data_IF_252947413852
#
_entry.id   IF_252947413852
#
_cell.length_a   1.000
_cell.length_b   1.000
_cell.length_c   1.000
_cell.angle_alpha   90.00
_cell.angle_beta   90.00
_cell.angle_gamma   90.00
#
_symmetry.space_group_name_H-M   'P 1'
#
loop_
_entity.id
_entity.type
_entity.pdbx_description
1 polymer ?
#
# COMPACT_ATOMS: atom_id res chain seq x y z
N UNK A 1 -2.04 20.57 -19.44
CA UNK A 1 -1.78 19.07 -18.36
C UNK A 1 -2.71 18.69 -18.58
N UNK A 2 -2.30 17.30 -18.96
CA UNK A 2 -3.54 15.84 -18.91
C UNK A 2 -3.10 15.41 -17.83
N UNK A 3 -4.40 14.54 -17.11
CA UNK A 3 -3.73 14.27 -16.11
C UNK A 3 -3.85 12.47 -16.33
N UNK A 4 -2.59 11.85 -15.65
CA UNK A 4 -2.67 10.37 -15.70
C UNK A 4 -3.62 9.30 -15.04
N UNK A 5 -4.24 10.45 -13.81
CA UNK A 5 -5.22 9.28 -13.01
C UNK A 5 -6.18 10.32 -11.77
N UNK A 6 -7.55 9.70 -11.68
CA UNK A 6 -8.31 10.48 -10.52
C UNK A 6 -7.21 10.12 -9.23
N UNK A 7 -6.86 9.39 -8.73
CA UNK A 7 -5.50 9.05 -7.96
C UNK A 7 -4.58 9.80 -7.70
N UNK A 8 -3.88 10.47 -8.75
CA UNK A 8 -2.80 11.62 -9.29
C UNK A 8 -4.07 13.04 -8.86
N UNK A 9 -5.05 13.04 -9.32
CA UNK A 9 -5.78 13.99 -9.35
C UNK A 9 -6.29 14.65 -7.76
N UNK A 10 -6.62 13.41 -6.90
CA UNK A 10 -7.03 13.88 -5.67
C UNK A 10 -5.43 13.75 -4.66
N UNK A 11 -4.51 13.02 -5.07
CA UNK A 11 -2.72 13.73 -4.38
C UNK A 11 -2.60 14.90 -4.96
N UNK A 12 -2.75 14.88 -6.19
CA UNK A 12 -2.30 16.75 -6.51
C UNK A 12 -2.96 18.15 -6.18
N UNK A 13 -4.65 17.21 -5.22
CA UNK A 13 -5.10 18.66 -4.92
C UNK A 13 -4.89 18.41 -3.40
N UNK A 14 -4.61 17.15 -2.82
CA UNK A 14 -4.25 17.28 -1.22
C UNK A 14 -2.89 17.54 -0.75
N UNK A 15 -1.60 17.13 -1.50
CA UNK A 15 -0.25 17.57 -1.35
C UNK A 15 0.25 18.50 -1.91
N UNK A 16 0.41 19.24 -1.61
CA UNK A 16 1.55 20.24 -1.60
C UNK A 16 2.28 20.16 -2.36
N UNK A 17 2.99 20.10 -3.14
CA UNK A 17 4.82 19.68 -3.85
C UNK A 17 6.03 20.13 -3.03
N UNK A 18 5.65 18.99 -1.79
CA UNK A 18 7.15 19.44 -0.72
C UNK A 18 7.02 20.15 -0.01
N UNK A 19 7.58 20.21 1.03
CA UNK A 19 8.46 21.10 1.75
C UNK A 19 9.20 22.68 1.35
N UNK A 20 9.79 22.21 -0.07
CA UNK A 20 10.46 23.26 -0.77
C UNK A 20 9.44 24.35 -1.17
N UNK A 21 8.08 24.03 -1.26
CA UNK A 21 7.00 25.23 -1.71
C UNK A 21 6.96 26.20 -0.86
N UNK A 22 6.80 25.34 0.45
CA UNK A 22 6.82 26.50 1.58
C UNK A 22 8.15 27.09 1.90
N UNK A 23 9.35 26.67 1.66
CA UNK A 23 10.38 27.16 1.90
C UNK A 23 10.81 28.34 0.84
N UNK A 24 10.23 27.52 -0.75
CA UNK A 24 10.26 28.79 -1.56
C UNK A 24 8.86 29.87 -1.29
N UNK A 25 8.10 29.68 -0.57
CA UNK A 25 7.10 30.91 0.10
C UNK A 25 7.56 31.63 0.83
N UNK A 26 8.38 31.04 2.10
CA UNK A 26 9.04 31.57 3.09
C UNK A 26 10.15 32.52 2.51
N UNK A 27 11.04 32.18 1.67
CA UNK A 27 11.68 33.40 0.76
C UNK A 27 11.71 34.14 0.02
N UNK A 28 10.15 33.81 -0.92
CA UNK A 28 9.70 34.64 -1.38
C UNK A 28 8.83 35.79 -0.37
N UNK A 29 8.39 35.45 0.21
CA UNK A 29 7.92 36.37 1.53
C UNK A 29 9.23 37.21 2.02
N UNK A 30 10.26 36.65 2.17
CA UNK A 30 11.56 37.51 2.69
C UNK A 30 11.84 38.78 1.91
N UNK A 31 11.36 40.31 1.92
CA UNK A 31 11.86 41.26 1.41
C UNK A 31 13.34 41.28 1.30
N UNK A 32 14.73 40.85 2.18
CA UNK A 32 16.00 40.78 1.76
C UNK A 32 16.56 40.02 0.68
N UNK A 33 15.79 39.04 0.11
CA UNK A 33 16.25 38.07 -0.92
C UNK A 33 15.81 39.09 -2.49
N UNK A 34 14.48 40.02 -2.31
CA UNK A 34 13.96 40.58 -3.33
C UNK A 34 15.28 41.72 -3.79
N UNK A 35 16.05 42.16 -3.40
CA UNK A 35 17.00 42.78 -3.36
C UNK A 35 18.32 42.29 -4.29
N UNK A 36 18.22 41.06 -4.19
CA UNK A 36 19.67 40.64 -4.62
C UNK A 36 19.61 40.76 -6.63
N UNK A 37 20.32 41.55 -7.14
CA UNK A 37 20.40 41.21 -8.76
C UNK A 37 20.33 39.94 -9.36
N UNK A 38 19.36 39.27 -10.21
CA UNK A 38 19.44 38.32 -10.81
C UNK A 38 20.72 37.89 -11.65
N UNK A 39 21.33 36.54 -10.98
CA UNK A 39 22.65 36.09 -11.58
C UNK A 39 21.74 35.44 -12.80
N UNK A 40 22.71 35.92 -14.04
CA UNK A 40 22.63 35.90 -15.47
C UNK A 40 21.79 34.23 -15.53
N UNK A 41 22.17 33.25 -14.74
CA UNK A 41 21.39 31.55 -14.91
C UNK A 41 20.68 31.60 -13.87
N UNK A 42 19.83 32.56 -13.21
CA UNK A 42 19.18 32.21 -12.12
C UNK A 42 17.49 31.88 -13.06
N UNK A 43 16.61 31.14 -12.93
CA UNK A 43 15.57 30.64 -13.05
C UNK A 43 14.57 31.77 -13.16
N UNK A 44 13.83 32.00 -13.51
CA UNK A 44 12.97 33.69 -13.56
C UNK A 44 11.66 32.96 -12.19
N UNK A 45 12.04 33.03 -10.96
CA UNK A 45 10.87 33.00 -10.21
C UNK A 45 9.56 34.16 -10.02
N UNK A 46 9.51 35.26 -10.55
CA UNK A 46 9.16 36.47 -10.60
C UNK A 46 8.02 36.12 -11.24
N UNK A 47 7.46 35.27 -11.62
CA UNK A 47 5.79 35.10 -11.79
C UNK A 47 4.92 34.94 -11.03
N UNK A 48 3.69 35.48 -10.17
CA UNK A 48 2.78 35.06 -9.63
C UNK A 48 2.64 33.78 -9.78
N UNK A 49 2.69 32.75 -8.31
CA UNK A 49 2.09 31.33 -8.54
C UNK A 49 0.83 31.08 -9.05
N UNK A 50 1.35 30.28 -10.32
CA UNK A 50 0.27 29.71 -10.92
C UNK A 50 -0.64 29.15 -10.73
N UNK A 51 -1.60 29.42 -9.52
CA UNK A 51 -2.20 28.02 -8.74
C UNK A 51 -3.12 27.88 -9.19
N UNK A 52 -3.76 28.30 -11.01
CA UNK A 52 -4.68 27.94 -11.50
C UNK A 52 -4.46 26.32 -11.74
N UNK A 53 -3.48 25.92 -12.05
CA UNK A 53 -3.57 24.10 -12.12
C UNK A 53 -3.93 23.67 -10.89
N UNK A 54 -3.40 24.03 -9.74
CA UNK A 54 -3.80 23.74 -8.30
C UNK A 54 -5.40 23.70 -8.10
N UNK A 55 -6.22 25.09 -8.68
CA UNK A 55 -7.33 25.36 -7.97
C UNK A 55 -8.42 24.20 -9.16
N UNK A 56 -7.35 23.82 -10.17
CA UNK A 56 -8.58 22.86 -10.80
C UNK A 56 -8.40 21.64 -10.38
N UNK A 57 -7.33 21.37 -9.53
CA UNK A 57 -6.90 19.80 -9.49
C UNK A 57 -8.08 19.58 -7.82
N UNK A 58 -8.31 20.51 -7.23
CA UNK A 58 -9.06 20.78 -5.90
C UNK A 58 -10.63 20.76 -6.81
N UNK A 59 -11.19 21.53 -7.76
CA UNK A 59 -12.36 21.32 -8.17
C UNK A 59 -12.79 19.55 -8.67
N UNK A 60 -11.52 19.15 -9.80
CA UNK A 60 -12.14 18.08 -9.80
C UNK A 60 -12.28 16.73 -9.00
N UNK A 61 -11.05 17.14 -8.21
CA UNK A 61 -11.19 16.35 -6.77
C UNK A 61 -12.08 16.21 -6.39
N UNK A 62 -12.93 17.59 -5.87
CA UNK A 62 -14.03 17.69 -5.21
C UNK A 62 -15.53 17.02 -5.89
N UNK A 63 -15.36 17.22 -7.15
CA UNK A 63 -16.26 16.48 -8.08
C UNK A 63 -16.30 14.86 -8.13
N UNK A 64 -15.00 14.24 -8.30
CA UNK A 64 -15.21 12.89 -7.72
C UNK A 64 -15.31 12.50 -6.11
N UNK A 65 -14.91 13.58 -5.58
CA UNK A 65 -15.87 12.88 -4.10
C UNK A 65 -17.07 13.11 -3.94
N UNK A 66 -17.96 14.10 -4.72
CA UNK A 66 -18.90 14.46 -4.89
C UNK A 66 -19.86 13.46 -5.30
N UNK A 67 -19.27 12.42 -6.44
CA UNK A 67 -19.89 11.87 -7.46
C UNK A 67 -19.69 10.20 -6.34
N UNK A 68 -18.33 10.28 -6.11
CA UNK A 68 -18.16 8.65 -4.93
C UNK A 68 -19.48 9.13 -3.70
N UNK A 69 -19.72 10.30 -3.24
CA UNK A 69 -20.70 9.73 -1.65
C UNK A 69 -21.83 9.82 -2.05
N UNK A 70 -22.30 9.91 -3.80
CA UNK A 70 -24.06 9.27 -4.00
C UNK A 70 -24.07 8.02 -4.22
N UNK A 71 -22.81 7.38 -3.97
CA UNK A 71 -22.60 5.89 -4.33
C UNK A 71 -23.21 4.57 -3.57
N UNK A 72 -23.46 3.40 -3.26
CA UNK A 72 -23.90 2.65 -2.17
C UNK A 72 -22.54 2.74 -1.06
N UNK A 73 -23.06 2.40 0.30
CA UNK A 73 -22.02 2.51 1.09
C UNK A 73 -20.28 2.14 1.06
N UNK A 74 -20.79 0.28 0.36
CA UNK A 74 -19.83 0.09 -0.06
C UNK A 74 -19.20 0.16 -1.61
N UNK A 75 -19.14 0.85 -2.00
CA UNK A 75 -18.89 1.62 -3.98
C UNK A 75 -17.83 2.79 -2.98
N UNK A 76 -18.37 3.23 -1.50
CA UNK A 76 -18.12 5.08 -1.61
C UNK A 76 -16.52 4.70 -0.88
N UNK A 77 -17.04 3.14 0.03
CA UNK A 77 -15.75 2.91 0.72
C UNK A 77 -14.65 2.48 -0.08
N UNK A 78 -15.06 1.75 -0.91
CA UNK A 78 -13.98 0.97 -2.18
C UNK A 78 -13.83 2.34 -2.96
N UNK A 79 -14.06 3.14 -3.21
CA UNK A 79 -13.51 4.40 -4.51
C UNK A 79 -12.30 5.27 -2.90
N UNK A 80 -13.07 5.60 -1.58
CA UNK A 80 -12.08 6.12 -0.91
C UNK A 80 -11.03 5.34 -0.75
N UNK A 81 -10.78 4.27 -0.80
CA UNK A 81 -10.00 3.06 -0.52
C UNK A 81 -9.00 3.19 -1.38
N UNK A 82 -9.11 3.16 -2.98
CA UNK A 82 -8.58 2.62 -4.04
C UNK A 82 -8.23 4.34 -4.66
N UNK A 83 -8.46 5.75 -4.26
CA UNK A 83 -8.12 7.02 -5.08
C UNK A 83 -7.70 7.85 -4.03
N UNK A 84 -8.57 8.06 -2.57
CA UNK A 84 -7.91 8.73 -1.43
C UNK A 84 -6.81 9.27 -1.43
N UNK A 85 -6.15 9.87 -0.81
CA UNK A 85 -5.04 10.24 -0.26
C UNK A 85 -5.25 9.40 1.00
N UNK A 86 -4.33 8.53 1.15
CA UNK A 86 -4.14 7.37 2.52
C UNK A 86 -3.51 8.25 3.18
N UNK A 87 -3.92 8.64 4.69
CA UNK A 87 -3.12 9.03 6.01
C UNK A 87 -1.78 8.66 6.35
N UNK A 88 -1.27 7.38 5.71
CA UNK A 88 0.22 6.41 5.82
C UNK A 88 1.15 7.12 5.35
N UNK A 89 0.93 8.02 4.26
CA UNK A 89 2.28 9.09 3.62
C UNK A 89 2.84 9.73 4.90
N UNK A 90 2.38 10.29 5.89
CA UNK A 90 2.96 11.24 7.02
C UNK A 90 3.35 10.72 8.15
N UNK A 91 3.80 9.75 7.95
CA UNK A 91 4.70 9.39 9.47
C UNK A 91 4.88 8.41 10.49
N UNK A 92 3.51 7.57 10.74
CA UNK A 92 3.07 6.95 11.79
C UNK A 92 3.95 5.89 11.74
N UNK A 93 4.65 5.39 10.76
CA UNK A 93 5.07 3.64 10.24
C UNK A 93 5.89 2.96 11.66
N UNK A 94 7.11 4.27 11.59
CA UNK A 94 8.16 3.86 12.60
C UNK A 94 7.38 3.43 14.16
N UNK A 95 6.40 4.45 14.71
CA UNK A 95 6.51 4.13 16.11
C UNK A 95 5.40 2.45 15.92
N UNK A 96 4.75 2.34 14.92
CA UNK A 96 4.41 1.17 15.50
C UNK A 96 5.15 -0.17 15.13
N UNK A 97 6.32 0.10 14.40
CA UNK A 97 7.01 -0.76 14.00
C UNK A 97 8.46 -1.17 15.17
N UNK A 98 8.54 -0.47 16.37
CA UNK A 98 8.96 0.02 17.42
C UNK A 98 8.02 -0.79 18.46
N UNK A 99 6.80 -1.33 18.56
CA UNK A 99 5.91 -1.68 19.11
C UNK A 99 5.85 -3.26 18.97
N UNK A 100 5.79 -3.40 17.76
CA UNK A 100 5.75 -4.91 17.07
C UNK A 100 7.33 -5.34 17.36
N UNK A 101 8.09 -4.24 17.18
CA UNK A 101 9.36 -5.49 17.12
C UNK A 101 9.60 -5.71 19.29
N UNK A 102 9.33 -4.93 19.87
CA UNK A 102 9.12 -5.20 21.18
C UNK A 102 8.17 -6.29 21.52
N UNK A 103 7.05 -6.46 20.90
CA UNK A 103 6.19 -7.50 21.09
C UNK A 103 7.14 -8.83 20.99
N UNK A 104 7.74 -8.80 20.02
CA UNK A 104 8.74 -9.93 19.20
C UNK A 104 9.58 -10.47 20.10
N UNK A 105 10.24 -9.19 20.78
CA UNK A 105 11.22 -9.43 21.23
C UNK A 105 10.96 -10.40 22.73
N UNK A 106 9.91 -9.91 23.50
CA UNK A 106 9.07 -10.45 24.56
C UNK A 106 8.69 -12.02 24.26
N UNK A 107 7.63 -12.13 23.11
CA UNK A 107 7.77 -13.16 22.61
C UNK A 107 8.63 -14.68 22.03
N UNK A 108 10.24 -14.00 21.95
CA UNK A 108 11.28 -14.64 21.83
C UNK A 108 11.72 -15.06 22.91
N UNK A 109 11.51 -13.83 24.13
CA UNK A 109 12.43 -13.85 25.30
C UNK A 109 11.78 -15.25 26.36
N UNK A 110 10.72 -15.32 25.66
CA UNK A 110 9.88 -16.41 26.51
C UNK A 110 9.56 -17.95 25.83
N UNK A 111 9.92 -17.93 24.61
CA UNK A 111 9.52 -18.85 23.76
C UNK A 111 11.07 -19.56 23.46
N UNK A 112 11.77 -18.65 23.46
CA UNK A 112 13.62 -19.06 23.13
C UNK A 112 14.83 -18.58 24.30
N UNK A 113 14.55 -18.93 25.22
CA UNK A 113 15.54 -18.11 26.48
C UNK A 113 17.01 -18.01 26.68
N UNK A 114 17.43 -19.40 25.78
CA UNK A 114 18.65 -19.76 26.06
C UNK A 114 19.13 -18.90 24.78
N UNK A 115 18.56 -18.94 23.56
CA UNK A 115 19.01 -18.23 22.66
C UNK A 115 19.24 -16.71 22.63
N UNK A 116 17.70 -16.27 23.00
CA UNK A 116 18.03 -14.97 23.75
C UNK A 116 18.68 -14.26 24.78
N UNK A 117 19.10 -15.12 25.85
CA UNK A 117 20.03 -14.75 26.91
C UNK A 117 21.28 -14.33 26.14
N UNK A 118 22.11 -15.99 25.76
CA UNK A 118 23.43 -15.87 24.80
C UNK A 118 23.69 -15.05 23.38
N UNK A 119 22.82 -14.37 22.97
CA UNK A 119 22.70 -13.81 21.89
C UNK A 119 21.65 -12.81 21.79
N UNK A 120 21.23 -11.76 22.62
CA UNK A 120 20.15 -10.80 22.32
C UNK A 120 20.36 -9.56 21.76
N UNK A 121 21.55 -9.52 21.44
CA UNK A 121 22.12 -8.53 19.74
C UNK A 121 21.62 -8.97 18.50
N UNK A 122 22.00 -10.06 18.77
CA UNK A 122 21.80 -11.01 17.47
C UNK A 122 20.09 -11.03 17.17
N UNK A 123 19.52 -11.71 18.52
CA UNK A 123 18.07 -12.01 18.08
C UNK A 123 17.05 -10.90 17.47
N UNK A 124 17.67 -9.30 17.97
CA UNK A 124 17.36 -8.00 17.94
C UNK A 124 17.67 -7.88 16.24
N UNK A 125 18.72 -8.02 15.82
CA UNK A 125 19.11 -8.15 14.34
C UNK A 125 17.86 -8.72 13.47
N UNK A 126 17.76 -10.17 13.75
CA UNK A 126 16.72 -11.77 13.22
C UNK A 126 15.40 -10.21 13.48
N UNK A 127 15.10 -9.77 14.12
CA UNK A 127 13.82 -8.96 14.50
C UNK A 127 13.65 -8.26 13.38
N UNK A 128 14.19 -7.59 13.64
CA UNK A 128 14.62 -6.08 12.82
C UNK A 128 14.49 -6.12 11.34
N UNK A 129 15.26 -7.44 10.96
CA UNK A 129 15.38 -8.08 9.48
C UNK A 129 14.26 -8.44 9.02
N UNK A 130 14.01 -9.41 9.97
CA UNK A 130 12.40 -10.44 9.30
C UNK A 130 11.09 -9.05 9.04
N UNK A 131 11.33 -8.38 10.01
CA UNK A 131 10.09 -7.60 10.14
C UNK A 131 10.29 -6.29 8.98
N UNK A 132 11.71 -6.09 8.88
CA UNK A 132 12.19 -4.91 7.18
C UNK A 132 11.63 -6.40 5.85
N UNK A 133 11.89 -7.32 6.01
CA UNK A 133 11.81 -8.26 4.85
C UNK A 133 10.01 -8.25 5.05
N UNK A 134 9.19 -8.84 5.27
CA UNK A 134 7.72 -8.65 5.47
C UNK A 134 6.65 -7.59 4.81
N UNK A 135 7.64 -6.31 5.72
CA UNK A 135 6.86 -5.41 5.45
C UNK A 135 7.21 -4.83 4.00
N UNK A 136 8.44 -4.99 3.72
CA UNK A 136 8.60 -4.84 2.14
C UNK A 136 8.05 -5.41 1.23
N UNK A 137 7.48 -7.03 1.50
CA UNK A 137 6.84 -7.89 0.98
C UNK A 137 5.19 -7.05 0.90
N UNK A 138 4.89 -6.49 1.83
CA UNK A 138 3.45 -5.88 2.02
C UNK A 138 3.15 -4.97 1.34
N UNK A 139 4.34 -3.98 1.17
CA UNK A 139 4.36 -2.88 0.07
C UNK A 139 4.43 -3.76 -1.41
N UNK A 140 4.46 -5.36 -1.63
CA UNK A 140 4.48 -6.31 -2.68
C UNK A 140 6.05 -5.66 -3.26
N UNK A 141 6.77 -5.24 -2.78
CA UNK A 141 8.38 -4.95 -2.85
C UNK A 141 9.12 -6.66 -3.46
N UNK A 142 9.69 -6.59 -3.68
CA UNK A 142 10.87 -8.50 -3.80
C UNK A 142 12.19 -8.27 -2.94
N UNK A 143 12.28 -7.99 -1.65
CA UNK A 143 13.21 -8.01 -0.77
C UNK A 143 14.18 -9.25 -1.20
N UNK A 144 15.60 -8.79 -0.89
CA UNK A 144 16.92 -9.79 -0.98
C UNK A 144 16.00 -11.04 -0.14
N UNK A 145 16.47 -12.17 -0.72
CA UNK A 145 16.80 -13.22 0.64
C UNK A 145 16.85 -12.99 1.73
N UNK A 146 16.12 -13.25 2.71
CA UNK A 146 16.29 -13.15 4.13
C UNK A 146 17.61 -13.61 4.66
N UNK A 147 17.71 -14.82 4.42
CA UNK A 147 19.24 -15.43 4.92
C UNK A 147 20.39 -14.99 4.28
N UNK A 148 20.27 -13.98 2.98
CA UNK A 148 21.32 -13.12 2.34
C UNK A 148 21.17 -11.85 3.01
N UNK A 149 20.51 -11.62 3.49
CA UNK A 149 20.12 -10.32 4.74
C UNK A 149 20.98 -10.35 5.90
N UNK A 150 20.38 -11.57 6.26
CA UNK A 150 20.98 -11.66 7.95
C UNK A 150 22.29 -12.20 8.07
N UNK A 151 22.50 -12.88 7.01
CA UNK A 151 23.77 -13.28 6.39
C UNK A 151 25.27 -12.04 6.29
N UNK A 152 24.87 -11.06 5.13
CA UNK A 152 25.33 -9.84 5.71
C UNK A 152 25.22 -8.91 7.18
N UNK A 153 23.81 -8.83 7.50
CA UNK A 153 23.88 -7.99 9.03
C UNK A 153 24.54 -8.88 9.79
N UNK A 154 24.94 -9.95 10.09
CA UNK A 154 26.15 -10.93 11.06
C UNK A 154 27.26 -11.35 10.71
N UNK A 155 27.74 -10.86 9.65
CA UNK A 155 29.26 -11.29 9.32
C UNK A 155 29.46 -12.71 9.77
N UNK A 156 28.03 -13.18 8.33
CA UNK A 156 28.23 -15.27 8.71
C UNK A 156 27.65 -15.82 7.40
N UNK A 157 28.47 -17.07 7.04
CA UNK A 157 27.65 -17.39 5.63
C UNK A 157 26.62 -17.54 5.67
N UNK A 158 25.73 -17.75 5.07
CA UNK A 158 24.08 -17.84 4.86
C UNK A 158 23.73 -19.34 5.30
N UNK A 159 24.21 -20.12 5.13
CA UNK A 159 24.34 -21.92 5.70
C UNK A 159 24.44 -21.68 7.34
N UNK A 160 24.76 -21.12 7.66
CA UNK A 160 25.53 -20.69 9.01
C UNK A 160 24.18 -20.21 9.94
N UNK A 161 23.64 -19.21 8.73
CA UNK A 161 22.46 -18.50 9.25
C UNK A 161 21.12 -19.10 9.31
N UNK A 162 20.93 -19.87 8.50
CA UNK A 162 20.07 -21.14 8.35
C UNK A 162 19.96 -21.98 9.37
N UNK A 163 21.01 -22.57 9.70
CA UNK A 163 20.86 -23.56 10.60
C UNK A 163 20.76 -22.82 11.83
N UNK A 164 21.45 -21.96 12.44
CA UNK A 164 21.68 -21.30 13.85
C UNK A 164 20.49 -20.78 14.08
N UNK A 165 19.53 -19.59 13.30
CA UNK A 165 17.92 -18.94 12.78
C UNK A 165 16.85 -19.29 12.75
N UNK A 166 17.30 -20.35 11.61
CA UNK A 166 15.48 -20.66 10.68
C UNK A 166 14.71 -21.01 11.23
N UNK A 167 14.97 -21.17 12.62
CA UNK A 167 13.83 -21.87 13.61
C UNK A 167 13.10 -20.28 14.26
N UNK A 168 14.08 -19.83 14.82
CA UNK A 168 13.15 -18.18 15.50
C UNK A 168 12.69 -17.44 13.68
N UNK A 169 13.61 -17.42 13.33
CA UNK A 169 12.76 -16.96 11.83
C UNK A 169 11.58 -17.26 11.56
N UNK A 170 11.42 -18.82 11.24
CA UNK A 170 10.06 -19.24 10.96
C UNK A 170 9.12 -18.77 11.98
N UNK A 171 9.65 -18.97 13.30
CA UNK A 171 8.75 -18.74 14.75
C UNK A 171 8.07 -16.61 14.21
N UNK A 172 8.88 -15.78 14.02
CA UNK A 172 8.80 -14.60 14.23
C UNK A 172 8.12 -14.23 12.84
N UNK A 173 8.13 -15.15 11.84
CA UNK A 173 7.52 -14.88 10.63
C UNK A 173 5.44 -15.60 10.67
N UNK A 174 5.62 -16.24 11.33
CA UNK A 174 4.53 -16.61 12.21
C UNK A 174 3.40 -15.47 13.20
N UNK A 175 4.34 -15.06 13.91
CA UNK A 175 3.87 -14.37 15.17
C UNK A 175 3.64 -12.86 13.84
N UNK A 176 4.24 -12.44 13.40
CA UNK A 176 4.07 -11.48 12.12
C UNK A 176 2.89 -11.79 11.34
N UNK A 177 2.83 -12.83 10.47
CA UNK A 177 1.13 -13.52 9.94
C UNK A 177 0.18 -13.08 10.29
N UNK A 178 0.26 -13.97 11.92
CA UNK A 178 -0.60 -13.57 12.84
C UNK A 178 -1.12 -12.02 13.40
N UNK A 179 -0.58 -11.18 14.13
CA UNK A 179 -0.28 -9.75 13.83
C UNK A 179 -1.44 -9.31 13.22
N UNK A 180 -0.71 -9.50 11.43
CA UNK A 180 -1.64 -8.64 10.19
C UNK A 180 -2.32 -8.92 9.95
N UNK A 181 -3.25 -10.09 10.51
CA UNK A 181 -4.57 -10.45 10.49
C UNK A 181 -5.07 -9.65 11.17
N UNK A 182 -5.05 -9.03 12.03
CA UNK A 182 -5.66 -8.06 13.34
C UNK A 182 -5.54 -6.68 12.68
N UNK A 183 -4.61 -5.87 11.92
CA UNK A 183 -3.89 -4.87 11.90
C UNK A 183 -4.61 -3.93 10.45
N UNK A 184 -5.68 -4.55 9.72
CA UNK A 184 -6.15 -3.60 8.62
C UNK A 184 -7.38 -2.57 9.45
N UNK A 185 -6.63 -1.89 10.10
CA UNK A 185 -7.57 -0.39 10.95
C UNK A 185 -7.90 0.44 9.85
N UNK A 186 -7.97 0.39 8.64
CA UNK A 186 -8.53 1.23 7.45
C UNK A 186 -10.26 1.24 7.54
N UNK A 187 -11.15 1.53 8.04
CA UNK A 187 -12.02 1.79 8.03
C UNK A 187 -13.20 1.23 6.63
N UNK A 188 -12.62 1.80 5.64
CA UNK A 188 -13.12 2.10 3.82
C UNK A 188 -12.65 0.74 3.55
N UNK A 189 -11.28 0.20 3.81
CA UNK A 189 -10.71 -1.26 3.22
C UNK A 189 -11.57 -2.30 4.71
N UNK A 190 -11.97 -2.13 5.52
CA UNK A 190 -12.78 -2.85 6.18
C UNK A 190 -14.18 -3.28 5.71
N UNK A 191 -15.01 -2.14 5.32
CA UNK A 191 -16.32 -1.72 4.60
C UNK A 191 -16.58 -2.88 3.84
N UNK A 192 -15.35 -2.23 2.72
CA UNK A 192 -15.32 -2.62 1.56
C UNK A 192 -15.16 -4.29 1.44
N UNK A 193 -14.23 -4.85 2.34
CA UNK A 193 -13.80 -6.55 2.68
C UNK A 193 -14.60 -7.50 2.67
N UNK A 194 -15.49 -6.69 3.62
CA UNK A 194 -17.31 -7.28 3.93
C UNK A 194 -17.97 -7.16 2.94
N UNK A 195 -18.16 -6.52 1.95
CA UNK A 195 -19.45 -6.53 1.25
C UNK A 195 -18.60 -7.41 -0.15
N UNK A 196 -17.37 -7.44 -0.36
CA UNK A 196 -16.17 -8.12 -1.29
C UNK A 196 -16.99 -10.05 -1.06
N UNK A 197 -16.45 -9.70 0.20
CA UNK A 197 -17.19 -11.30 0.57
C UNK A 197 -18.55 -12.19 0.87
N UNK A 198 -19.58 -10.77 1.09
CA UNK A 198 -21.00 -10.80 0.99
C UNK A 198 -20.97 -11.19 -0.28
N UNK A 199 -20.21 -10.74 -1.59
CA UNK A 199 -20.84 -10.77 -2.87
C UNK A 199 -20.18 -12.42 -3.65
N UNK A 200 -19.09 -12.29 -3.26
CA UNK A 200 -18.11 -13.42 -3.98
C UNK A 200 -18.74 -14.47 -3.05
N UNK A 201 -19.25 -15.28 -1.69
CA UNK A 201 -20.04 -16.01 -1.48
C UNK A 201 -21.43 -15.85 -2.30
N UNK A 202 -22.16 -15.08 -2.32
CA UNK A 202 -23.69 -15.53 -3.23
C UNK A 202 -23.21 -15.60 -4.46
N UNK A 203 -22.45 -15.07 -5.16
CA UNK A 203 -21.46 -15.88 -6.40
C UNK A 203 -21.15 -17.08 -6.41
N UNK A 204 -20.70 -17.72 -5.41
CA UNK A 204 -19.92 -18.79 -5.55
C UNK A 204 -20.87 -19.93 -4.75
N UNK A 205 -21.71 -19.61 -3.34
CA UNK A 205 -22.15 -20.32 -2.66
C UNK A 205 -21.55 -21.10 -1.25
N UNK A 206 -20.20 -20.75 -1.60
CA UNK A 206 -19.28 -21.10 -0.99
C UNK A 206 -19.38 -19.92 0.44
N UNK A 207 -18.88 -20.91 1.71
CA UNK A 207 -19.08 -20.40 3.02
C UNK A 207 -17.82 -19.65 3.11
N UNK A 208 -17.79 -18.09 3.50
CA UNK A 208 -16.69 -17.51 3.99
C UNK A 208 -15.91 -18.39 4.83
N UNK A 209 -14.44 -18.30 5.50
CA UNK A 209 -13.48 -18.34 6.63
C UNK A 209 -12.60 -16.76 6.93
N UNK A 210 -12.30 -17.00 8.05
CA UNK A 210 -11.83 -15.81 8.08
C UNK A 210 -10.24 -15.79 7.23
N UNK A 211 -9.58 -17.11 6.96
CA UNK A 211 -8.90 -16.98 5.54
C UNK A 211 -9.06 -16.31 4.25
N UNK A 212 -10.45 -16.45 4.18
CA UNK A 212 -11.01 -16.06 2.59
C UNK A 212 -11.33 -14.12 3.34
N UNK A 213 -11.61 -13.40 4.24
CA UNK A 213 -11.38 -11.96 4.48
C UNK A 213 -9.89 -11.57 4.61
N UNK A 214 -8.81 -12.31 4.71
CA UNK A 214 -7.37 -12.00 4.11
C UNK A 214 -7.32 -12.02 2.67
N UNK A 215 -7.77 -12.91 2.04
CA UNK A 215 -7.97 -13.07 0.90
C UNK A 215 -8.55 -11.76 0.22
N UNK A 216 -9.63 -11.45 0.43
CA UNK A 216 -10.63 -10.06 -0.04
C UNK A 216 -9.73 -8.82 0.26
N UNK A 217 -9.20 -8.51 1.65
CA UNK A 217 -8.32 -7.16 1.75
C UNK A 217 -7.05 -7.30 1.05
N UNK A 218 -6.36 -8.17 0.87
CA UNK A 218 -5.17 -8.46 0.05
C UNK A 218 -5.33 -8.09 -1.77
N UNK A 219 -6.76 -8.56 -2.24
CA UNK A 219 -7.10 -8.81 -3.36
C UNK A 219 -7.45 -6.81 -3.66
N UNK A 220 -8.29 -6.30 -2.45
CA UNK A 220 -8.54 -4.68 -2.53
C UNK A 220 -7.29 -4.13 -2.60
N UNK A 221 -6.12 -4.47 -1.84
CA UNK A 221 -4.76 -3.61 -1.88
C UNK A 221 -3.83 -4.40 -2.79
N UNK A 222 -4.09 -5.04 -3.64
CA UNK A 222 -3.35 -5.58 -5.08
C UNK A 222 -4.09 -4.83 -6.11
N UNK A 223 -5.73 -4.69 -6.59
CA UNK A 223 -6.48 -4.12 -7.26
C UNK A 223 -6.26 -2.38 -6.72
N UNK A 224 -6.55 -1.63 -5.61
CA UNK A 224 -5.92 -0.28 -5.56
C UNK A 224 -4.21 -0.27 -6.35
N UNK A 225 -3.35 -1.26 -5.51
CA UNK A 225 -1.92 -0.79 -6.33
C UNK A 225 -1.94 -1.26 -8.20
N UNK A 226 -2.60 -2.26 -8.65
CA UNK A 226 -2.54 -2.17 -10.18
C UNK A 226 -3.03 -0.76 -11.09
N UNK A 227 -3.33 0.46 -10.40
CA UNK A 227 -3.42 1.52 -10.69
C UNK A 227 -4.15 1.57 -11.84
N UNK A 228 -5.52 1.78 -11.60
CA UNK A 228 -6.86 2.00 -12.13
C UNK A 228 -6.79 3.66 -12.71
N UNK A 229 -5.36 4.11 -12.58
CA UNK A 229 -5.33 5.06 -13.33
C UNK A 229 -5.64 5.85 -14.59
N UNK A 230 -5.16 4.44 -15.02
CA UNK A 230 -6.01 4.31 -16.86
C UNK A 230 -7.18 4.55 -17.37
N UNK A 231 -7.86 4.02 -16.04
CA UNK A 231 -9.48 4.77 -16.46
C UNK A 231 -9.87 6.29 -16.14
N UNK A 232 -9.02 6.87 -16.28
CA UNK A 232 -8.94 8.59 -16.00
C UNK A 232 -8.12 9.29 -16.77
N UNK A 233 -7.43 8.70 -17.60
CA UNK A 233 -6.39 9.56 -18.28
C UNK A 233 -7.37 10.29 -19.65
N UNK A 234 -7.76 11.32 -19.39
CA UNK A 234 -8.57 12.20 -20.56
C UNK A 234 -8.33 12.78 -21.80
N UNK A 235 -7.06 11.46 -21.85
CA UNK A 235 -6.42 11.80 -23.11
C UNK A 235 -6.78 11.07 -24.23
N UNK A 236 -7.21 11.45 -25.69
CA UNK A 236 -7.63 10.72 -27.02
C UNK A 236 -6.48 9.44 -27.04
N UNK A 237 -5.59 10.49 -27.02
CA UNK A 237 -4.05 9.23 -27.34
C UNK A 237 -4.23 8.42 -26.29
N UNK A 238 -3.98 7.09 -26.18
CA UNK A 238 -3.92 6.21 -25.57
C UNK A 238 -2.84 5.24 -25.64
N UNK A 239 -1.45 5.30 -25.21
CA UNK A 239 -0.65 4.40 -24.98
C UNK A 239 -1.14 3.35 -24.44
N UNK A 240 -1.13 2.16 -24.94
CA UNK A 240 -1.09 0.82 -24.37
C UNK A 240 -0.45 0.42 -23.34
N UNK A 241 -1.24 0.61 -22.32
CA UNK A 241 -0.34 0.88 -20.45
C UNK A 241 -0.35 -0.58 -20.13
N UNK A 242 0.79 -1.57 -20.33
CA UNK A 242 0.77 -3.28 -20.05
C UNK A 242 0.22 -3.12 -18.93
N UNK A 243 -1.01 -4.02 -19.08
CA UNK A 243 -1.29 -4.22 -17.56
C UNK A 243 -0.06 -4.63 -16.43
N UNK A 244 -0.53 -3.41 -15.44
CA UNK A 244 0.37 -3.95 -14.21
C UNK A 244 0.55 -5.30 -13.81
N UNK A 245 1.34 -6.38 -13.22
CA UNK A 245 1.40 -7.08 -12.81
C UNK A 245 0.42 -7.02 -11.25
N UNK A 246 0.34 -8.14 -10.81
CA UNK A 246 -0.72 -8.26 -9.33
C UNK A 246 0.27 -7.99 -8.23
N UNK A 247 -0.13 -7.38 -7.19
CA UNK A 247 1.18 -6.70 -6.80
C UNK A 247 1.48 -7.73 -5.37
N UNK A 248 1.15 -8.75 -5.63
CA UNK A 248 1.35 -9.89 -4.49
C UNK A 248 1.69 -11.50 -5.20
N UNK A 249 2.18 -11.77 -5.28
CA UNK A 249 2.50 -13.17 -5.84
C UNK A 249 2.12 -13.93 -5.06
N UNK A 250 1.80 -15.42 -5.64
CA UNK A 250 1.09 -16.45 -5.05
C UNK A 250 1.93 -17.20 -3.81
N UNK A 251 3.14 -16.87 -3.87
CA UNK A 251 3.83 -17.67 -2.84
C UNK A 251 3.83 -16.51 -1.33
N UNK A 252 3.38 -15.18 -2.02
CA UNK A 252 3.20 -14.32 -0.37
C UNK A 252 1.40 -14.48 -0.38
N UNK A 253 0.41 -14.37 -1.13
CA UNK A 253 -0.82 -14.57 -1.19
C UNK A 253 -0.75 -16.19 0.14
N UNK A 254 -0.06 -17.57 -0.19
CA UNK A 254 -0.60 -18.92 0.05
C UNK A 254 0.28 -18.67 1.89
N UNK A 255 1.43 -17.40 1.94
CA UNK A 255 2.12 -17.48 3.33
C UNK A 255 0.87 -16.95 4.09
N UNK A 256 0.32 -15.75 3.90
CA UNK A 256 -0.59 -15.04 4.40
C UNK A 256 -1.70 -16.21 4.70
N UNK A 257 -2.03 -16.63 4.17
CA UNK A 257 -3.31 -17.78 4.58
C UNK A 257 -3.21 -18.82 5.36
N UNK A 258 -1.48 -19.07 5.58
CA UNK A 258 -1.17 -20.17 6.30
C UNK A 258 -1.09 -21.63 5.12
N UNK A 259 -1.07 -21.38 4.12
CA UNK A 259 -0.94 -22.67 2.79
C UNK A 259 0.11 -22.87 2.13
N UNK A 260 0.73 -23.79 1.89
CA UNK A 260 1.84 -24.32 1.45
C UNK A 260 1.34 -23.76 -0.27
N UNK A 261 2.15 -23.08 -0.89
CA UNK A 261 2.47 -22.46 -2.62
C UNK A 261 1.90 -23.45 -3.06
N UNK A 262 2.18 -24.47 -2.99
CA UNK A 262 2.07 -26.03 -3.92
C UNK A 262 0.46 -26.35 -3.71
N UNK A 263 -0.16 -25.70 -2.95
CA UNK A 263 -1.85 -26.40 -2.67
C UNK A 263 -2.20 -24.76 -2.56
N UNK A 264 -2.00 -24.23 -3.36
CA UNK A 264 -2.51 -22.69 -3.82
C UNK A 264 -3.49 -23.24 -4.62
N UNK A 265 -3.29 -23.54 -5.77
CA UNK A 265 -3.88 -23.75 -6.99
C UNK A 265 -4.96 -24.84 -6.48
N UNK A 266 -4.54 -26.26 -5.71
CA UNK A 266 -5.52 -26.97 -5.53
C UNK A 266 -6.40 -27.13 -4.76
N UNK A 267 -6.09 -26.66 -3.64
CA UNK A 267 -7.46 -25.89 -2.88
C UNK A 267 -8.00 -24.30 -2.75
N UNK A 268 -7.99 -24.38 -4.21
CA UNK A 268 -9.20 -23.26 -4.85
C UNK A 268 -9.05 -21.78 -4.48
N UNK A 269 -7.55 -21.19 -3.72
CA UNK A 269 -7.30 -20.14 -3.50
C UNK A 269 -6.91 -19.47 -4.28
N UNK A 270 -6.75 -19.52 -5.67
CA UNK A 270 -6.49 -18.98 -6.86
C UNK A 270 -7.73 -18.38 -7.50
N UNK A 271 -8.26 -19.48 -6.85
CA UNK A 271 -10.01 -19.02 -7.75
C UNK A 271 -10.44 -18.13 -7.12
N UNK A 272 -10.61 -18.61 -5.49
CA UNK A 272 -11.28 -17.13 -5.13
C UNK A 272 -10.54 -15.86 -4.95
N UNK A 273 -9.55 -15.48 -4.90
CA UNK A 273 -8.71 -14.55 -5.33
C UNK A 273 -8.84 -14.18 -6.73
N UNK A 274 -9.20 -15.04 -7.76
CA UNK A 274 -9.75 -14.01 -9.44
C UNK A 274 -10.87 -14.27 -9.24
N UNK A 275 -12.07 -14.33 -8.74
CA UNK A 275 -13.29 -14.28 -8.81
C UNK A 275 -13.22 -13.15 -7.92
N UNK A 276 -13.29 -13.14 -6.25
CA UNK A 276 -12.84 -11.61 -5.67
C UNK A 276 -12.10 -10.58 -7.18
N UNK A 277 -11.14 -10.56 -7.19
CA UNK A 277 -11.08 -9.63 -8.36
C UNK A 277 -11.40 -9.27 -9.57
N UNK A 278 -12.57 -10.48 -10.06
CA UNK A 278 -13.70 -9.84 -10.88
C UNK A 278 -15.08 -9.37 -10.62
N UNK A 279 -14.98 -9.53 -9.04
CA UNK A 279 -16.49 -8.26 -8.35
C UNK A 279 -15.29 -6.74 -8.45
N UNK A 280 -14.16 -6.90 -7.99
CA UNK A 280 -13.86 -5.62 -7.88
C UNK A 280 -13.98 -4.36 -9.34
N UNK A 281 -13.60 -5.29 -10.28
CA UNK A 281 -13.42 -5.11 -11.80
C UNK A 281 -15.10 -4.83 -11.97
N UNK A 282 -15.80 -5.11 -11.70
CA UNK A 282 -17.52 -5.14 -11.34
C UNK A 282 -17.98 -3.78 -11.09
N UNK A 283 -17.42 -3.64 -9.33
CA UNK A 283 -17.27 -2.22 -8.95
C UNK A 283 -16.49 -1.52 -9.51
N UNK A 284 -15.17 -1.22 -9.76
CA UNK A 284 -14.76 -0.32 -10.22
C UNK A 284 -15.76 0.50 -11.94
N UNK A 285 -15.69 -0.31 -12.58
CA UNK A 285 -16.50 -0.16 -13.73
C UNK A 285 -17.77 0.66 -13.37
N UNK A 286 -19.06 0.22 -11.86
CA UNK A 286 -20.17 0.82 -10.95
C UNK A 286 -19.57 2.31 -10.94
N UNK A 287 -18.62 2.66 -10.69
CA UNK A 287 -17.82 3.61 -9.89
C UNK A 287 -17.25 4.46 -10.65
N UNK A 288 -17.22 4.19 -12.17
CA UNK A 288 -16.38 5.12 -12.62
C UNK A 288 -17.50 5.62 -13.81
N UNK A 289 -18.47 4.51 -14.64
CA UNK A 289 -19.27 4.93 -15.33
C UNK A 289 -20.26 6.37 -14.83
N UNK A 290 -20.47 6.47 -13.91
CA UNK A 290 -20.82 7.97 -13.16
C UNK A 290 -19.88 9.20 -13.00
N UNK A 291 -18.75 8.35 -12.72
CA UNK A 291 -17.81 9.75 -12.99
C UNK A 291 -17.16 10.03 -14.15
N UNK A 292 -17.39 8.99 -15.32
CA UNK A 292 -16.86 9.18 -16.78
C UNK A 292 -17.87 10.08 -16.92
N UNK A 293 -19.64 10.10 -16.85
CA UNK A 293 -20.65 10.99 -17.68
C UNK A 293 -20.06 12.18 -16.75
N UNK A 294 -19.18 12.60 -15.98
CA UNK A 294 -18.61 14.06 -15.85
C UNK A 294 -17.99 14.28 -16.86
N UNK A 295 -18.44 15.16 -18.19
CA UNK A 295 -17.45 15.73 -19.02
C UNK A 295 -16.66 16.55 -18.48
N UNK A 296 -15.43 16.32 -18.24
CA UNK A 296 -14.80 17.55 -17.83
C UNK A 296 -14.24 18.47 -18.95
N UNK A 297 -14.98 19.18 -18.88
CA UNK A 297 -15.11 20.56 -19.51
C UNK A 297 -14.35 21.58 -18.57
#
# INVERSE_FOLDING_TARGET
MQYLSARQMWHDAFYSRSANDQLLEINRSNANLLRQKPVMNETQTRGPADNSSRVMHMAKAGRVQSEIAKLPAHLQAFGMYCWAPKEQDSLPAYKHHNEIANALAREIKEKFPQEYGLYTSRVSIVILNVLKYEFERDKGRKPQNIDITLAGAMAMPKDKVRAQWGHIVKHIRGCIRDMQLVTDSDKNLSIATLHLLKEWQTKTGAEATEKHSVIASLALKSFAHTDQSYLFSASEEREPVKQSKPLYTNEYLSWRVGVAAANWKRDGWQDAFDEMTGVLNGWARSVLEDIVKLRLV
#
